data_IF_267822192464
#
_entry.id   IF_267822192464
#
_cell.length_a   1.000
_cell.length_b   1.000
_cell.length_c   1.000
_cell.angle_alpha   90.00
_cell.angle_beta   90.00
_cell.angle_gamma   90.00
#
_symmetry.space_group_name_H-M   'P 1'
#
loop_
_entity.id
_entity.type
_entity.pdbx_description
1 polymer ?
#
# COMPACT_ATOMS: atom_id res chain seq x y z
N UNK A 1 10.68 -8.56 12.59
CA UNK A 1 9.92 -9.08 11.94
C UNK A 1 8.67 -8.78 12.53
N UNK A 2 8.08 -8.19 12.72
CA UNK A 2 6.46 -7.69 13.07
C UNK A 2 5.65 -8.25 12.17
N UNK A 3 5.09 -9.34 13.18
CA UNK A 3 3.96 -10.41 12.49
C UNK A 3 3.20 -9.76 11.64
N UNK A 4 3.24 -10.37 10.51
CA UNK A 4 1.82 -9.96 9.15
C UNK A 4 0.32 -9.98 9.86
N UNK A 5 0.39 -10.97 10.55
CA UNK A 5 -1.11 -11.54 11.38
C UNK A 5 -1.34 -10.23 12.66
N UNK A 6 -0.45 -9.97 13.01
CA UNK A 6 -0.58 -8.73 13.79
C UNK A 6 -0.98 -7.57 13.18
N UNK A 7 -0.03 -7.17 12.68
CA UNK A 7 -0.61 -5.73 11.59
C UNK A 7 -1.81 -5.65 10.92
N UNK A 8 -2.06 -6.99 10.29
CA UNK A 8 -3.85 -7.21 9.85
C UNK A 8 -4.31 -7.34 10.47
N UNK A 9 -4.43 -7.69 11.81
CA UNK A 9 -5.41 -7.21 12.75
C UNK A 9 -5.67 -6.11 13.39
N UNK A 10 -4.64 -5.31 13.40
CA UNK A 10 -4.55 -3.74 13.80
C UNK A 10 -5.30 -2.66 12.49
N UNK A 11 -5.20 -3.31 11.52
CA UNK A 11 -5.66 -2.74 10.34
C UNK A 11 -7.33 -3.06 10.26
N UNK A 12 -7.65 -4.59 10.58
CA UNK A 12 -9.16 -4.29 10.32
C UNK A 12 -9.69 -3.85 12.16
N UNK A 13 -9.31 -3.79 13.19
CA UNK A 13 -9.74 -2.99 13.96
C UNK A 13 -9.61 -1.36 14.44
N UNK A 14 -8.87 -1.43 13.27
CA UNK A 14 -8.88 0.37 13.10
C UNK A 14 -7.69 1.11 13.56
N UNK A 15 -6.84 0.06 14.57
CA UNK A 15 -6.16 1.07 15.59
C UNK A 15 -4.80 1.20 14.90
N UNK A 16 -4.30 0.16 13.15
CA UNK A 16 -3.00 0.45 12.14
C UNK A 16 -2.50 1.86 12.01
N UNK A 17 -1.80 2.25 12.35
CA UNK A 17 -1.33 3.89 12.11
C UNK A 17 -1.47 4.16 10.34
N UNK A 18 -1.60 3.34 9.57
CA UNK A 18 -1.90 2.86 8.26
C UNK A 18 -3.01 3.83 7.96
N UNK A 19 -3.93 3.95 8.98
CA UNK A 19 -5.54 4.58 9.11
C UNK A 19 -5.02 6.08 8.64
N UNK A 20 -3.94 6.52 9.60
CA UNK A 20 -3.39 8.21 9.25
C UNK A 20 -3.47 8.58 8.36
N UNK A 21 -3.41 8.03 6.63
CA UNK A 21 -3.59 8.71 5.35
C UNK A 21 -5.17 8.33 4.86
N UNK A 22 -5.79 7.81 5.74
CA UNK A 22 -7.27 7.80 5.47
C UNK A 22 -8.05 8.64 5.50
N UNK A 23 -8.84 9.20 4.21
CA UNK A 23 -9.44 10.76 4.56
C UNK A 23 -10.80 10.30 4.27
N UNK A 24 -11.67 10.33 5.25
CA UNK A 24 -13.30 9.92 5.12
C UNK A 24 -13.97 11.25 4.35
N UNK A 25 -13.45 12.19 4.73
CA UNK A 25 -14.41 13.27 3.33
C UNK A 25 -13.79 13.80 1.91
N UNK A 26 -12.77 12.90 2.14
CA UNK A 26 -12.63 12.60 0.47
C UNK A 26 -12.78 11.51 -0.36
N UNK A 27 -13.21 10.64 0.14
CA UNK A 27 -14.03 9.86 -0.10
C UNK A 27 -15.36 10.08 -1.19
N UNK A 28 -14.88 10.48 -2.90
CA UNK A 28 -15.76 11.44 -3.90
C UNK A 28 -16.57 10.09 -4.64
N UNK A 29 -17.17 9.30 -3.71
CA UNK A 29 -18.17 8.37 -4.79
C UNK A 29 -17.34 7.50 -6.18
N UNK A 30 -15.93 7.92 -6.40
CA UNK A 30 -15.32 7.05 -7.35
C UNK A 30 -14.03 6.39 -7.35
N UNK A 31 -13.24 6.30 -8.14
CA UNK A 31 -11.72 5.79 -7.85
C UNK A 31 -10.78 6.68 -7.50
N UNK A 32 -10.14 6.74 -6.73
CA UNK A 32 -8.86 7.98 -7.03
C UNK A 32 -7.60 6.71 -7.22
N UNK A 33 -6.63 7.79 -7.98
CA UNK A 33 -5.05 7.19 -7.71
C UNK A 33 -5.11 6.86 -6.16
N UNK A 34 -4.21 5.58 -6.39
CA UNK A 34 -3.54 5.29 -4.75
C UNK A 34 -2.13 4.70 -5.22
N UNK A 35 -1.16 5.04 -4.46
CA UNK A 35 -0.20 4.49 -4.41
C UNK A 35 0.29 4.43 -3.02
N UNK A 36 1.20 2.91 -3.32
CA UNK A 36 1.67 2.21 -1.93
C UNK A 36 3.06 2.12 -2.15
N UNK A 37 3.83 2.54 -1.69
CA UNK A 37 5.22 2.49 -1.01
C UNK A 37 5.98 0.95 -0.34
N UNK A 38 7.01 0.27 -1.10
CA UNK A 38 7.02 -1.05 -0.16
C UNK A 38 8.96 -0.73 0.27
N UNK A 39 9.17 -1.03 1.11
CA UNK A 39 10.54 -1.12 1.18
C UNK A 39 11.25 -2.71 0.63
N UNK A 40 12.19 -3.04 -0.26
CA UNK A 40 12.90 -3.94 -0.66
C UNK A 40 14.10 -4.16 -0.55
N UNK A 41 14.59 -5.62 -0.83
CA UNK A 41 16.28 -5.87 -1.01
C UNK A 41 16.58 -5.40 -2.27
N UNK A 42 17.61 -4.99 -2.65
CA UNK A 42 17.85 -4.94 -4.13
C UNK A 42 17.56 -5.77 -4.99
N UNK A 43 18.00 -7.15 -4.25
CA UNK A 43 17.74 -8.80 -5.52
C UNK A 43 16.25 -8.53 -5.52
N UNK A 44 15.25 -7.97 -4.18
CA UNK A 44 13.71 -7.70 -4.47
C UNK A 44 13.26 -6.86 -5.54
N UNK A 45 13.95 -6.03 -5.78
CA UNK A 45 13.84 -5.33 -6.58
C UNK A 45 13.63 -5.13 -8.01
N UNK A 46 14.78 -6.41 -8.14
CA UNK A 46 14.80 -6.51 -10.06
C UNK A 46 13.86 -7.87 -9.64
N UNK A 47 13.79 -8.76 -8.91
CA UNK A 47 12.65 -9.50 -9.09
C UNK A 47 10.54 -9.52 -9.27
N UNK A 48 10.85 -7.54 -8.71
CA UNK A 48 9.21 -7.51 -8.41
C UNK A 48 8.52 -7.48 -9.62
N UNK A 49 7.23 -8.49 -8.84
CA UNK A 49 6.02 -8.49 -9.62
C UNK A 49 4.91 -7.75 -8.65
N UNK A 50 4.25 -6.72 -9.74
CA UNK A 50 3.48 -5.84 -8.51
C UNK A 50 2.17 -6.93 -8.68
N UNK A 51 1.07 -6.85 -7.63
CA UNK A 51 -0.01 -7.37 -7.44
C UNK A 51 -0.72 -7.05 -8.84
N UNK A 52 -1.87 -7.96 -9.07
CA UNK A 52 -2.79 -7.89 -10.26
C UNK A 52 -3.57 -5.95 -10.42
N UNK A 53 -3.39 -5.56 -11.26
CA UNK A 53 -4.06 -4.41 -10.99
C UNK A 53 -3.47 -3.52 -10.67
N UNK A 54 -1.92 -3.19 -9.72
CA UNK A 54 -0.81 -2.59 -9.83
C UNK A 54 0.40 -2.35 -11.15
N UNK A 55 0.37 -1.21 -10.84
CA UNK A 55 1.44 -0.97 -11.58
C UNK A 55 2.65 -0.26 -11.14
N UNK A 56 4.07 -0.45 -12.00
CA UNK A 56 5.03 -0.08 -10.89
C UNK A 56 5.36 1.83 -11.43
N UNK A 57 5.18 2.56 -10.71
CA UNK A 57 5.80 3.86 -11.03
C UNK A 57 7.10 4.79 -11.20
N UNK A 58 7.54 4.06 -10.38
CA UNK A 58 9.01 4.64 -9.95
C UNK A 58 9.76 3.45 -8.94
N UNK A 59 10.79 3.22 -8.66
CA UNK A 59 11.66 2.78 -7.84
C UNK A 59 12.82 4.00 -7.45
N UNK A 60 13.04 4.54 -6.17
CA UNK A 60 13.53 5.21 -5.76
C UNK A 60 14.97 4.84 -4.17
N UNK A 61 16.08 5.55 -4.35
CA UNK A 61 16.98 4.74 -3.74
C UNK A 61 17.49 3.82 -3.72
N UNK A 62 16.76 3.09 -4.98
CA UNK A 62 17.52 1.65 -4.96
C UNK A 62 16.96 0.20 -4.30
N UNK A 63 15.51 1.02 -3.46
CA UNK A 63 14.78 0.15 -1.98
C UNK A 63 13.56 0.35 -1.96
N UNK A 64 13.10 1.27 -2.84
CA UNK A 64 12.00 1.87 -2.42
C UNK A 64 11.07 1.62 -3.12
N UNK A 65 10.31 0.91 -3.25
CA UNK A 65 9.28 0.81 -4.53
C UNK A 65 8.15 1.32 -4.30
N UNK A 66 7.69 2.38 -5.40
CA UNK A 66 6.18 3.01 -5.84
C UNK A 66 5.15 2.19 -6.64
N UNK A 67 4.17 1.72 -6.13
CA UNK A 67 2.77 1.06 -7.22
C UNK A 67 1.53 1.58 -7.12
N UNK A 68 1.31 2.03 -8.31
CA UNK A 68 0.03 2.65 -8.18
C UNK A 68 -1.37 1.86 -9.17
N UNK A 69 -2.06 1.97 -8.47
CA UNK A 69 -4.12 1.85 -9.08
C UNK A 69 -4.52 2.66 -8.80
N UNK A 70 -6.01 2.71 -9.72
CA UNK A 70 -6.91 3.58 -9.78
C UNK A 70 -7.57 2.49 -8.52
N UNK A 71 -8.77 2.95 -7.57
CA UNK A 71 -9.70 2.13 -6.48
C UNK A 71 -10.28 3.28 -6.13
N UNK A 72 -11.59 2.28 -5.17
CA UNK A 72 -12.22 3.74 -4.54
C UNK A 72 -11.29 3.38 -3.39
N UNK A 73 -12.08 4.88 -2.59
CA UNK A 73 -11.39 5.31 -0.94
C UNK A 73 -12.53 5.11 -0.27
N UNK A 74 -13.34 4.22 -0.34
CA UNK A 74 -14.29 3.46 0.83
C UNK A 74 -13.09 2.82 1.74
N UNK A 75 -13.91 3.19 3.37
CA UNK A 75 -13.17 2.09 4.42
C UNK A 75 -12.93 0.70 3.94
N UNK A 76 -14.09 0.14 3.29
CA UNK A 76 -13.71 -1.71 3.03
C UNK A 76 -12.40 -1.65 1.88
N UNK A 77 -12.86 -0.61 0.94
CA UNK A 77 -11.77 -0.81 -0.23
C UNK A 77 -10.11 -0.47 0.05
N UNK A 78 -9.74 0.25 1.16
CA UNK A 78 -8.91 0.82 1.75
C UNK A 78 -8.66 -0.16 2.44
N UNK A 79 -9.53 -0.75 3.46
CA UNK A 79 -8.98 -2.13 4.66
C UNK A 79 -8.79 -3.58 4.06
N UNK A 80 -9.09 -3.84 2.34
CA UNK A 80 -8.79 -4.95 1.63
C UNK A 80 -7.84 -4.34 1.22
N UNK A 81 -6.97 -3.42 0.26
CA UNK A 81 -5.79 -2.87 -0.25
C UNK A 81 -5.00 -3.38 0.81
N UNK A 82 -5.12 -2.51 2.63
CA UNK A 82 -3.69 -2.63 3.49
C UNK A 82 -3.81 -4.28 3.35
N UNK A 83 -4.79 -5.19 3.69
CA UNK A 83 -4.60 -6.16 3.97
C UNK A 83 -3.67 -7.11 2.80
N UNK A 84 -4.10 -6.44 1.24
CA UNK A 84 -3.04 -7.00 0.44
C UNK A 84 -2.01 -6.97 0.53
N UNK A 85 -1.98 -5.27 0.36
CA UNK A 85 -0.29 -5.41 0.19
C UNK A 85 0.62 -5.87 1.72
N UNK A 86 0.35 -5.80 3.09
CA UNK A 86 0.73 -6.85 3.75
C UNK A 86 0.75 -8.14 3.64
N UNK A 87 -0.25 -8.50 3.22
CA UNK A 87 0.32 -10.44 2.72
C UNK A 87 1.32 -10.26 1.60
N UNK A 88 0.97 -9.20 0.78
CA UNK A 88 2.09 -9.71 0.06
C UNK A 88 3.46 -9.14 0.12
N UNK A 89 3.77 -7.78 0.30
CA UNK A 89 5.13 -7.49 1.27
C UNK A 89 5.29 -8.88 2.50
N UNK A 90 4.82 -9.53 3.00
CA UNK A 90 5.45 -10.15 3.98
C UNK A 90 5.58 -11.42 3.33
N UNK A 91 4.93 -12.15 2.35
CA UNK A 91 5.07 -13.29 1.26
C UNK A 91 6.30 -13.06 0.58
N UNK A 92 6.83 -12.04 0.39
CA UNK A 92 8.14 -11.60 -0.70
C UNK A 92 9.35 -10.54 0.06
N UNK A 93 9.31 -11.34 0.86
CA UNK A 93 10.33 -10.33 2.18
C UNK A 93 10.41 -8.57 2.31
N UNK A 94 9.63 -8.32 2.03
CA UNK A 94 9.60 -6.76 1.44
C UNK A 94 8.55 -5.95 3.15
N UNK A 95 8.51 -4.66 2.98
CA UNK A 95 8.24 -3.98 4.02
C UNK A 95 6.97 -3.41 3.42
N UNK A 96 5.66 -2.86 4.08
CA UNK A 96 4.77 -2.30 3.95
C UNK A 96 5.28 -0.87 4.66
N UNK A 97 5.42 -0.04 4.05
CA UNK A 97 6.36 1.40 4.38
C UNK A 97 5.11 2.59 4.64
N UNK A 98 4.26 2.53 4.13
CA UNK A 98 3.09 3.92 3.87
C UNK A 98 2.20 3.57 2.40
N UNK A 99 0.79 4.40 2.28
CA UNK A 99 0.15 4.54 1.13
C UNK A 99 -0.17 6.08 1.07
N UNK A 100 -0.70 6.91 -0.17
CA UNK A 100 -1.30 7.87 -0.18
C UNK A 100 -2.15 8.16 -1.21
N UNK A 101 -3.08 8.57 -1.53
CA UNK A 101 -4.08 9.16 -2.66
C UNK A 101 -4.22 10.52 -2.88
N UNK A 102 -5.02 10.50 -4.19
CA UNK A 102 -5.38 11.60 -4.79
C UNK A 102 -4.28 12.52 -4.79
N UNK A 103 -4.39 13.68 -4.44
CA UNK A 103 -3.54 15.21 -4.14
C UNK A 103 -2.42 14.76 -3.67
N UNK A 104 -2.45 14.51 -2.32
CA UNK A 104 -1.39 13.70 -1.82
C UNK A 104 -0.23 12.76 -2.52
N UNK A 105 -0.42 12.37 -3.83
CA UNK A 105 0.22 11.93 -4.86
C UNK A 105 1.14 12.98 -5.40
N UNK A 106 2.52 13.15 -5.31
CA UNK A 106 3.61 14.16 -6.29
C UNK A 106 3.88 12.81 -7.63
N UNK A 107 3.36 13.96 -8.38
CA UNK A 107 3.49 13.45 -9.88
C UNK A 107 4.97 12.80 -10.13
#
# INVERSE_FOLDING_TARGET
MSNPEHSIAQVRDGSSLYWGFYRPDEVAGGNELVEVRLNATPEGVETFAPPAGWTIDRVQWGDTLFIRRQQSLTRDAVEEMLVEMLRFAATNGMQFHSWLHGADIDP
#
